data_IF_861978449360
#
_entry.id   IF_861978449360
#
_cell.length_a   1.000
_cell.length_b   1.000
_cell.length_c   1.000
_cell.angle_alpha   90.00
_cell.angle_beta   90.00
_cell.angle_gamma   90.00
#
_symmetry.space_group_name_H-M   'P 1'
#
loop_
_entity.id
_entity.type
_entity.pdbx_description
1 polymer ?
#
# COMPACT_ATOMS: atom_id res chain seq x y z
N UNK A 1 -18.27 16.66 -4.09
CA UNK A 1 -18.04 15.97 -2.60
C UNK A 1 -18.35 14.33 -2.99
N UNK A 2 -16.84 13.66 -3.30
CA UNK A 2 -16.54 12.10 -3.03
C UNK A 2 -16.86 12.18 -1.76
N UNK A 3 -17.73 10.93 -1.63
CA UNK A 3 -17.75 10.29 -0.17
C UNK A 3 -16.74 9.76 0.65
N UNK A 4 -15.78 10.36 1.26
CA UNK A 4 -14.63 10.07 1.49
C UNK A 4 -14.54 9.35 2.51
N UNK A 5 -15.41 8.56 2.61
CA UNK A 5 -15.78 7.04 3.69
C UNK A 5 -15.40 5.91 2.26
N UNK A 6 -15.52 6.43 1.23
CA UNK A 6 -15.28 5.35 -0.09
C UNK A 6 -13.92 4.85 -0.25
N UNK A 7 -13.03 5.92 0.32
CA UNK A 7 -11.47 5.43 -0.46
C UNK A 7 -10.71 4.06 0.39
N UNK A 8 -11.26 3.75 1.60
CA UNK A 8 -11.14 2.60 2.10
C UNK A 8 -11.56 0.83 1.97
N UNK A 9 -12.80 1.52 1.20
CA UNK A 9 -12.95 0.38 0.04
C UNK A 9 -12.35 0.02 -0.90
N UNK A 10 -11.76 0.73 -1.54
CA UNK A 10 -11.23 1.07 -3.29
C UNK A 10 -10.06 -0.20 -2.66
N UNK A 11 -9.92 -0.72 -4.07
CA UNK A 11 -9.15 -1.83 -4.14
C UNK A 11 -7.96 -1.04 -4.87
N UNK A 12 -6.89 -1.48 -3.90
CA UNK A 12 -5.20 -0.91 -4.44
C UNK A 12 -4.54 -2.38 -4.14
N UNK A 13 -3.19 -2.17 -4.95
CA UNK A 13 -1.81 -3.36 -4.26
C UNK A 13 -0.97 -2.35 -3.57
N UNK A 14 -0.48 -2.81 -2.58
CA UNK A 14 0.38 -2.02 -2.15
C UNK A 14 1.97 -3.22 -2.16
N UNK A 15 2.44 -2.18 -2.76
CA UNK A 15 4.19 -2.81 -3.11
C UNK A 15 4.94 -2.23 -2.01
N UNK A 16 6.07 -3.34 -1.78
CA UNK A 16 7.62 -2.74 -1.02
C UNK A 16 8.23 -2.39 -2.34
N UNK A 17 8.75 -1.52 -2.58
CA UNK A 17 10.40 -1.29 -3.46
C UNK A 17 11.12 -2.47 -2.65
N UNK A 18 11.41 -3.57 -2.68
CA UNK A 18 12.88 -4.36 -2.57
C UNK A 18 14.06 -3.47 -3.25
N UNK A 19 14.66 -3.18 -2.59
CA UNK A 19 16.30 -2.36 -3.11
C UNK A 19 16.32 -3.60 -4.60
N UNK A 20 16.63 -3.26 -5.93
CA UNK A 20 16.78 -3.62 -7.00
C UNK A 20 18.54 -4.42 -6.44
N UNK A 21 19.00 -4.20 -5.15
CA UNK A 21 20.20 -4.63 -4.92
C UNK A 21 20.37 -6.47 -4.63
N UNK A 22 19.89 -7.14 -5.47
CA UNK A 22 20.15 -8.52 -5.15
C UNK A 22 20.02 -8.96 -6.53
N UNK A 23 21.35 -9.10 -7.34
CA UNK A 23 21.25 -9.93 -8.54
C UNK A 23 21.31 -11.58 -8.12
N UNK A 24 20.27 -12.13 -8.18
CA UNK A 24 20.34 -13.68 -7.65
C UNK A 24 18.91 -13.96 -8.04
N UNK A 25 19.75 -14.83 -9.47
CA UNK A 25 18.61 -15.62 -10.06
C UNK A 25 17.69 -16.87 -9.15
N UNK A 26 16.45 -16.20 -8.72
CA UNK A 26 15.38 -16.65 -8.15
C UNK A 26 14.49 -17.44 -8.47
N UNK A 27 14.16 -18.70 -8.20
CA UNK A 27 13.63 -19.66 -8.83
C UNK A 27 11.73 -18.98 -8.60
N UNK A 28 10.95 -19.69 -9.99
CA UNK A 28 9.68 -19.09 -9.96
C UNK A 28 8.80 -18.99 -8.35
N UNK A 29 8.78 -17.63 -7.67
CA UNK A 29 7.40 -17.84 -7.04
C UNK A 29 6.30 -17.77 -7.77
N UNK A 30 6.08 -18.61 -6.47
CA UNK A 30 4.41 -18.84 -7.09
C UNK A 30 3.48 -17.46 -7.39
N UNK A 31 2.94 -17.60 -8.19
CA UNK A 31 1.60 -16.06 -8.29
C UNK A 31 1.00 -15.33 -7.39
N UNK A 32 1.94 -15.23 -6.14
CA UNK A 32 1.12 -14.03 -5.08
C UNK A 32 1.36 -12.33 -6.03
N UNK A 33 1.25 -12.38 -6.66
CA UNK A 33 0.84 -11.05 -7.59
C UNK A 33 -0.16 -10.43 -6.73
N UNK A 34 0.43 -9.57 -6.10
CA UNK A 34 -0.41 -8.97 -4.74
C UNK A 34 -1.74 -8.40 -5.15
N UNK A 35 -2.48 -9.59 -4.75
CA UNK A 35 -4.32 -8.63 -5.30
C UNK A 35 -4.74 -7.83 -4.96
N UNK A 36 -5.35 -7.34 -6.20
CA UNK A 36 -5.88 -5.77 -5.48
C UNK A 36 -6.96 -5.63 -4.13
N UNK A 37 -6.67 -5.56 -3.20
CA UNK A 37 -7.67 -5.84 -1.80
C UNK A 37 -8.33 -4.23 -1.56
N UNK A 38 -9.12 -4.29 -0.82
CA UNK A 38 -9.33 -2.69 -0.10
C UNK A 38 -8.41 -2.12 0.54
N UNK A 39 -8.31 -0.81 0.44
CA UNK A 39 -7.41 -0.43 1.11
C UNK A 39 -7.19 -0.80 2.95
N UNK A 40 -8.28 -0.67 3.48
CA UNK A 40 -8.23 -0.81 5.14
C UNK A 40 -7.72 -2.37 5.44
N UNK A 41 -7.69 -3.33 4.54
CA UNK A 41 -6.83 -4.59 4.21
C UNK A 41 -5.28 -4.45 4.15
N UNK A 42 -5.04 -4.24 3.15
CA UNK A 42 -3.98 -3.87 2.52
C UNK A 42 -3.14 -2.54 3.60
N UNK A 43 -3.24 -1.39 3.85
CA UNK A 43 -2.68 -0.53 4.53
C UNK A 43 -1.90 -1.27 5.87
N UNK A 44 -3.22 -2.25 6.57
CA UNK A 44 -2.60 -2.72 7.80
C UNK A 44 -0.80 -2.83 8.16
N UNK A 45 -0.63 -3.23 6.74
CA UNK A 45 0.71 -3.76 6.71
C UNK A 45 2.07 -2.45 7.10
N UNK A 46 1.53 -1.53 6.17
CA UNK A 46 1.99 -0.34 5.99
C UNK A 46 2.26 0.30 7.85
N UNK A 47 1.09 0.58 8.07
CA UNK A 47 0.81 1.13 9.24
C UNK A 47 1.32 0.62 10.37
N UNK A 48 1.65 -1.15 10.13
CA UNK A 48 2.42 -1.63 11.31
C UNK A 48 3.94 -1.77 11.08
N UNK A 49 4.65 -1.64 9.86
CA UNK A 49 5.96 -0.95 9.75
C UNK A 49 6.49 0.04 10.69
N UNK A 50 7.65 -0.05 10.20
CA UNK A 50 8.41 0.99 11.00
C UNK A 50 8.44 2.55 9.94
N UNK A 51 8.43 3.22 10.55
CA UNK A 51 9.26 5.03 9.55
C UNK A 51 10.20 4.14 8.43
N UNK A 52 10.71 3.64 8.84
CA UNK A 52 11.93 3.83 7.60
C UNK A 52 10.96 2.71 6.42
N UNK A 53 11.09 1.37 7.60
CA UNK A 53 10.17 0.57 6.24
C UNK A 53 9.18 1.34 5.42
N UNK A 54 8.51 2.14 6.14
CA UNK A 54 7.06 2.47 5.09
C UNK A 54 7.50 3.46 3.95
N UNK A 55 8.89 4.07 4.26
CA UNK A 55 9.57 5.15 2.43
C UNK A 55 9.81 4.15 1.95
N UNK A 56 10.00 2.86 1.65
CA UNK A 56 9.80 1.75 0.36
C UNK A 56 8.29 1.52 0.61
N UNK A 57 7.22 1.61 0.65
CA UNK A 57 5.71 1.54 0.23
C UNK A 57 5.01 2.51 -0.65
N UNK A 58 4.49 1.63 -1.35
CA UNK A 58 3.58 2.39 -2.76
C UNK A 58 2.37 1.47 -2.84
N UNK A 59 1.45 2.41 -3.04
CA UNK A 59 0.30 2.17 -2.81
C UNK A 59 -0.23 2.15 -4.28
N UNK A 60 -0.75 0.99 -5.34
CA UNK A 60 -1.29 1.23 -6.29
C UNK A 60 -2.61 1.09 -6.65
N UNK A 61 -3.73 2.08 -6.85
CA UNK A 61 -5.19 2.02 -6.35
C UNK A 61 -5.32 1.05 -8.23
N UNK A 62 -6.61 0.19 -8.34
CA UNK A 62 -7.19 -0.63 -9.55
C UNK A 62 -7.47 0.70 -10.81
N UNK A 63 -7.84 2.18 -10.26
CA UNK A 63 -7.80 2.92 -11.24
C UNK A 63 -6.57 3.81 -11.76
N UNK A 64 -5.26 2.94 -11.67
CA UNK A 64 -4.13 3.65 -11.82
C UNK A 64 -3.31 4.68 -10.98
N UNK A 65 -3.94 4.95 -9.93
CA UNK A 65 -3.38 6.23 -9.51
C UNK A 65 -2.46 5.27 -8.33
N UNK A 66 -1.07 5.89 -7.96
CA UNK A 66 -0.01 5.63 -7.38
C UNK A 66 0.05 6.60 -6.02
N UNK A 67 -0.06 5.94 -4.93
CA UNK A 67 0.11 6.94 -3.64
C UNK A 67 1.77 6.73 -3.07
N UNK A 68 2.67 7.69 -2.68
CA UNK A 68 4.05 6.96 -1.99
C UNK A 68 3.63 6.52 -0.49
N UNK A 69 4.58 6.74 0.14
CA UNK A 69 4.58 6.65 2.04
C UNK A 69 4.12 7.58 2.37
N UNK A 70 4.40 8.80 1.66
CA UNK A 70 3.95 9.98 2.82
C UNK A 70 2.37 10.50 2.23
N UNK A 71 2.13 9.97 0.80
CA UNK A 71 0.73 10.18 0.69
C UNK A 71 -0.14 9.37 1.60
N UNK A 72 0.67 8.01 1.51
CA UNK A 72 -0.38 6.63 2.56
C UNK A 72 -0.23 7.30 3.89
N UNK A 73 0.76 7.95 4.54
CA UNK A 73 0.97 8.76 5.91
C UNK A 73 0.00 10.08 5.87
N UNK A 74 -0.42 10.63 5.13
CA UNK A 74 -1.36 11.55 5.21
C UNK A 74 -3.16 11.00 5.18
N UNK A 75 -2.71 10.63 4.06
CA UNK A 75 -4.23 9.27 4.12
C UNK A 75 -4.63 8.80 5.45
N UNK A 76 -3.72 8.10 6.16
CA UNK A 76 -3.75 7.25 7.30
C UNK A 76 -4.11 8.56 8.73
N UNK A 77 -3.31 9.71 8.23
CA UNK A 77 -3.35 10.63 9.77
C UNK A 77 -4.90 11.45 9.40
N UNK A 78 -6.01 11.22 8.31
CA UNK A 78 -7.46 11.59 8.13
C UNK A 78 -8.06 11.19 9.40
N UNK A 79 -9.01 11.97 10.40
CA UNK A 79 -9.61 12.04 11.46
C UNK A 79 -10.91 10.18 10.76
N UNK A 80 -11.18 10.59 9.58
CA UNK A 80 -12.15 8.80 8.91
C UNK A 80 -11.36 7.48 9.09
N UNK A 81 -9.89 7.43 9.31
CA UNK A 81 -9.09 6.32 9.08
C UNK A 81 -9.47 5.37 10.16
N UNK A 82 -9.63 3.66 9.81
CA UNK A 82 -9.92 2.90 10.40
C UNK A 82 -8.49 2.50 11.34
N UNK A 83 -7.92 3.02 11.19
CA UNK A 83 -6.30 2.69 12.19
C UNK A 83 -5.94 3.46 12.84
N UNK A 84 -6.96 4.42 13.73
CA UNK A 84 -6.48 5.44 14.78
C UNK A 84 -6.45 4.93 16.21
#
# INVERSE_FOLDING_TARGET
MTDNRHIWDLRGTLTRAHDEESGIELPLLEDDLPAARPLREILVAFHRASPQDREHFTLVLENGQAFSADDISELLSRPDSPFR
#
